data_IF_451088089267
#
_entry.id   IF_451088089267
#
_cell.length_a   1.000
_cell.length_b   1.000
_cell.length_c   1.000
_cell.angle_alpha   90.00
_cell.angle_beta   90.00
_cell.angle_gamma   90.00
#
_symmetry.space_group_name_H-M   'P 1'
#
loop_
_entity.id
_entity.type
_entity.pdbx_description
1 polymer ?
#
# COMPACT_ATOMS: atom_id res chain seq x y z
N UNK A 1 20.28 -2.95 27.31
CA UNK A 1 19.16 -3.67 26.69
C UNK A 1 20.07 -4.63 26.93
N UNK A 2 21.27 -5.34 27.77
CA UNK A 2 21.80 -6.36 28.37
C UNK A 2 21.19 -7.05 29.58
N UNK A 3 20.73 -6.43 30.24
CA UNK A 3 20.13 -6.84 31.20
C UNK A 3 18.83 -8.35 31.61
N UNK A 4 18.43 -8.15 30.34
CA UNK A 4 16.57 -8.76 29.99
C UNK A 4 17.24 -9.91 29.45
N UNK A 5 18.41 -9.99 29.01
CA UNK A 5 18.85 -11.54 28.68
C UNK A 5 19.34 -12.44 29.52
N UNK A 6 19.54 -11.93 30.50
CA UNK A 6 20.44 -12.43 31.61
C UNK A 6 19.52 -13.68 32.06
N UNK A 7 18.28 -12.85 32.85
CA UNK A 7 17.63 -13.46 33.42
C UNK A 7 16.08 -14.37 32.98
N UNK A 8 16.07 -14.27 31.71
CA UNK A 8 15.29 -15.21 30.94
C UNK A 8 15.54 -16.40 30.83
N UNK A 9 17.41 -17.26 31.16
CA UNK A 9 17.62 -18.02 30.76
C UNK A 9 17.82 -18.65 32.53
N UNK A 10 17.01 -18.27 33.28
CA UNK A 10 17.14 -19.13 34.52
C UNK A 10 16.01 -19.18 34.58
N UNK A 11 15.10 -19.08 34.27
CA UNK A 11 13.45 -19.48 34.84
C UNK A 11 13.60 -21.12 34.53
N UNK A 12 12.67 -21.79 35.02
CA UNK A 12 12.37 -23.14 34.71
C UNK A 12 11.75 -23.24 32.85
N UNK A 13 12.09 -24.20 32.05
CA UNK A 13 11.94 -24.23 30.98
C UNK A 13 10.58 -24.01 30.40
N UNK A 14 9.23 -24.78 31.42
CA UNK A 14 8.11 -23.97 31.23
C UNK A 14 7.84 -22.98 31.25
N UNK A 15 8.33 -21.72 32.11
CA UNK A 15 7.85 -20.46 32.37
C UNK A 15 8.39 -20.48 30.54
N UNK A 16 9.78 -20.35 30.32
CA UNK A 16 10.58 -19.84 28.80
C UNK A 16 9.77 -20.36 27.74
N UNK A 17 8.88 -21.60 27.96
CA UNK A 17 8.10 -21.73 26.66
C UNK A 17 6.92 -21.18 26.80
N UNK A 18 6.23 -20.89 27.53
CA UNK A 18 4.91 -19.91 27.78
C UNK A 18 5.43 -18.70 27.53
N UNK A 19 6.27 -17.86 28.25
CA UNK A 19 6.88 -16.64 27.79
C UNK A 19 7.31 -16.58 26.32
N UNK A 20 7.73 -17.79 25.36
CA UNK A 20 7.69 -17.47 23.95
C UNK A 20 6.27 -17.68 23.26
N UNK A 21 5.26 -18.98 23.63
CA UNK A 21 4.24 -19.00 23.19
C UNK A 21 3.33 -17.58 23.09
N UNK A 22 3.26 -16.70 24.04
CA UNK A 22 2.71 -14.76 24.67
C UNK A 22 3.11 -14.22 23.71
N UNK A 23 4.84 -14.06 23.14
CA UNK A 23 5.54 -13.37 22.23
C UNK A 23 5.05 -14.11 20.66
N UNK A 24 4.75 -14.92 20.51
CA UNK A 24 4.10 -15.78 19.16
C UNK A 24 2.63 -15.40 18.59
N UNK A 25 1.86 -15.69 19.77
CA UNK A 25 0.47 -14.81 19.63
C UNK A 25 0.69 -13.54 19.19
N UNK A 26 1.23 -12.86 19.57
CA UNK A 26 1.18 -10.94 19.76
C UNK A 26 1.66 -10.91 18.18
N UNK A 27 2.75 -11.63 17.97
CA UNK A 27 3.07 -11.09 16.86
C UNK A 27 2.48 -12.08 15.35
N UNK A 28 1.51 -12.53 15.78
CA UNK A 28 0.24 -13.11 15.00
C UNK A 28 -0.72 -12.17 14.62
N UNK A 29 -1.16 -11.70 15.02
CA UNK A 29 -1.90 -10.58 15.01
C UNK A 29 -1.60 -9.19 14.38
N UNK A 30 -0.48 -9.34 14.45
CA UNK A 30 0.29 -8.00 13.44
C UNK A 30 0.83 -8.01 11.79
N UNK A 31 0.28 -9.10 11.42
CA UNK A 31 0.62 -10.05 9.78
C UNK A 31 -1.16 -10.34 9.52
N UNK A 32 -2.43 -9.93 10.54
CA UNK A 32 -3.89 -10.35 9.84
C UNK A 32 -3.63 -9.54 8.68
N UNK A 33 -3.86 -10.55 7.75
CA UNK A 33 -4.18 -10.23 6.27
C UNK A 33 -5.67 -9.92 5.72
N UNK A 34 -6.16 -9.11 6.72
CA UNK A 34 -7.72 -9.41 6.62
C UNK A 34 -8.06 -8.02 5.69
N UNK A 35 -7.53 -7.10 4.97
CA UNK A 35 -7.38 -6.53 4.03
C UNK A 35 -6.62 -6.38 2.83
N UNK A 36 -6.03 -7.30 2.69
CA UNK A 36 -4.93 -7.58 1.20
C UNK A 36 -5.79 -7.89 0.14
N UNK A 37 -5.94 -6.52 -0.62
CA UNK A 37 -6.91 -6.34 -1.99
C UNK A 37 -5.87 -5.96 -2.96
N UNK A 38 -5.66 -7.01 -3.71
CA UNK A 38 -5.06 -6.04 -4.91
C UNK A 38 -5.53 -5.38 -6.11
N UNK A 39 -4.85 -3.95 -6.19
CA UNK A 39 -5.42 -3.68 -7.06
C UNK A 39 -6.03 -4.08 -8.52
N UNK A 40 -7.35 -3.33 -8.50
CA UNK A 40 -8.11 -4.02 -9.90
C UNK A 40 -8.91 -2.35 -10.44
N UNK A 41 -8.32 -2.03 -11.78
CA UNK A 41 -8.88 -0.98 -11.91
C UNK A 41 -10.43 -1.51 -12.36
N UNK A 42 -11.05 0.21 -11.85
CA UNK A 42 -12.93 0.27 -12.57
C UNK A 42 -13.10 0.60 -13.60
N UNK A 43 -12.26 1.62 -13.78
CA UNK A 43 -12.42 2.49 -15.04
C UNK A 43 -11.05 2.73 -15.59
N UNK A 44 -10.26 2.38 -16.55
CA UNK A 44 -9.42 2.33 -17.36
C UNK A 44 -9.61 3.27 -18.49
N UNK A 45 -8.68 4.14 -18.66
CA UNK A 45 -8.11 5.08 -19.62
C UNK A 45 -8.37 4.36 -21.23
N UNK A 46 -9.34 5.15 -22.17
CA UNK A 46 -9.18 4.71 -23.45
C UNK A 46 -7.79 4.51 -24.04
N UNK A 47 -6.95 4.23 -24.76
CA UNK A 47 -6.12 4.30 -25.65
C UNK A 47 -5.35 5.37 -26.09
N UNK A 48 -6.18 5.85 -26.76
CA UNK A 48 -6.31 7.35 -27.17
C UNK A 48 -7.41 8.21 -26.72
N UNK A 49 -6.77 9.41 -26.30
CA UNK A 49 -7.66 10.64 -26.06
C UNK A 49 -7.58 11.72 -27.14
N UNK A 50 -9.01 11.92 -27.43
CA UNK A 50 -8.55 13.39 -28.95
C UNK A 50 -9.15 14.66 -27.97
N UNK A 51 -8.19 15.61 -27.70
CA UNK A 51 -8.98 16.96 -27.24
C UNK A 51 -9.05 18.00 -27.98
N UNK A 52 -10.04 18.41 -28.30
CA UNK A 52 -10.80 20.06 -28.91
C UNK A 52 -10.58 21.07 -27.96
N UNK A 53 -9.43 21.80 -29.07
CA UNK A 53 -9.27 23.46 -28.24
C UNK A 53 -10.74 23.98 -27.92
N UNK A 54 -11.98 23.64 -28.22
CA UNK A 54 -13.13 24.74 -28.17
C UNK A 54 -13.55 23.74 -27.13
N UNK A 55 -13.53 23.06 -26.01
CA UNK A 55 -14.64 21.70 -25.36
C UNK A 55 -13.76 21.93 -24.15
N UNK A 56 -12.64 22.81 -23.65
CA UNK A 56 -12.46 23.29 -22.49
C UNK A 56 -12.36 22.41 -21.28
N UNK A 57 -13.15 21.33 -21.19
CA UNK A 57 -13.94 20.35 -20.10
C UNK A 57 -13.35 19.36 -20.41
N UNK A 58 -12.78 18.49 -21.06
CA UNK A 58 -12.34 17.12 -21.20
C UNK A 58 -11.87 16.62 -19.86
N UNK A 59 -12.67 15.66 -19.24
CA UNK A 59 -11.93 15.07 -17.92
C UNK A 59 -11.69 13.52 -18.16
N UNK A 60 -10.13 13.46 -18.05
CA UNK A 60 -9.98 11.71 -17.82
C UNK A 60 -10.36 11.66 -16.30
N UNK A 61 -11.09 9.92 -15.87
CA UNK A 61 -10.97 9.43 -14.89
C UNK A 61 -10.46 8.60 -14.84
N UNK A 62 -9.94 8.07 -13.52
CA UNK A 62 -8.97 6.66 -13.94
C UNK A 62 -8.93 6.38 -11.94
N UNK A 63 -10.03 4.94 -11.77
CA UNK A 63 -10.76 4.50 -10.77
C UNK A 63 -9.80 2.92 -10.23
N UNK A 64 -9.58 2.86 -9.50
CA UNK A 64 -8.99 1.48 -8.77
C UNK A 64 -9.16 1.05 -7.80
N UNK A 65 -9.49 0.25 -7.30
CA UNK A 65 -9.71 -0.57 -5.67
C UNK A 65 -9.29 -1.40 -5.36
N UNK A 66 -8.59 -1.73 -3.94
CA UNK A 66 -7.55 -2.12 -3.44
C UNK A 66 -7.34 -2.05 -1.96
N UNK A 67 -6.32 -2.34 -1.27
CA UNK A 67 -5.82 -2.59 0.20
C UNK A 67 -4.45 -2.75 0.32
N UNK A 68 -3.84 -2.64 1.47
CA UNK A 68 -4.39 -1.26 2.30
C UNK A 68 -3.65 -0.14 1.67
N UNK A 69 -4.34 1.03 2.11
CA UNK A 69 -4.14 2.63 1.79
C UNK A 69 -3.40 2.84 0.32
N UNK A 70 -4.20 2.90 -0.69
CA UNK A 70 -4.00 2.83 -1.96
C UNK A 70 -3.66 4.40 -2.61
N UNK A 71 -2.29 4.45 -3.88
CA UNK A 71 -2.36 5.74 -4.18
C UNK A 71 -2.62 5.66 -5.81
N UNK A 72 -3.01 6.70 -6.40
CA UNK A 72 -3.54 6.71 -7.89
C UNK A 72 -2.49 7.88 -8.50
N UNK A 73 -1.91 7.69 -9.12
CA UNK A 73 -0.61 8.65 -9.78
C UNK A 73 -0.39 8.72 -11.17
N UNK A 74 -0.52 9.78 -11.57
CA UNK A 74 -0.78 10.10 -13.07
C UNK A 74 0.45 10.40 -13.26
N UNK A 75 1.79 9.70 -14.67
CA UNK A 75 3.13 9.65 -14.86
C UNK A 75 3.16 9.77 -16.35
N UNK A 76 3.50 11.13 -16.34
CA UNK A 76 4.14 11.35 -18.14
C UNK A 76 5.39 10.54 -18.53
N UNK A 77 5.13 10.54 -20.04
CA UNK A 77 6.38 9.77 -21.08
C UNK A 77 7.29 9.83 -20.39
N UNK A 78 8.23 10.55 -19.94
CA UNK A 78 9.55 10.73 -19.08
C UNK A 78 9.42 10.42 -17.79
N UNK A 79 8.40 9.75 -16.95
CA UNK A 79 8.34 9.15 -15.81
C UNK A 79 8.16 10.20 -14.57
N UNK A 80 8.36 11.68 -15.33
CA UNK A 80 7.71 12.38 -13.87
C UNK A 80 6.20 12.60 -13.97
N UNK A 81 6.32 13.12 -12.65
CA UNK A 81 4.52 13.29 -12.15
C UNK A 81 3.98 14.35 -12.90
N UNK A 82 2.52 14.08 -13.20
CA UNK A 82 1.90 14.81 -14.06
C UNK A 82 1.56 16.37 -13.12
N UNK A 83 1.67 17.42 -13.61
CA UNK A 83 1.22 18.78 -13.00
C UNK A 83 0.50 19.32 -13.81
N UNK A 84 0.45 18.97 -15.34
CA UNK A 84 -0.13 19.15 -16.49
C UNK A 84 -0.06 18.29 -17.39
N UNK A 85 -0.55 18.24 -18.90
CA UNK A 85 -0.51 17.54 -20.16
C UNK A 85 0.04 18.51 -21.35
N UNK A 86 1.37 18.54 -21.27
CA UNK A 86 2.05 19.45 -22.64
C UNK A 86 1.75 19.38 -23.78
N UNK A 87 1.15 20.58 -24.11
CA UNK A 87 0.36 20.65 -25.35
C UNK A 87 -1.06 20.60 -25.52
N UNK A 88 -1.52 20.76 -24.22
CA UNK A 88 -2.75 21.01 -24.19
C UNK A 88 -3.04 22.67 -23.03
N UNK A 89 -4.08 22.84 -23.26
CA UNK A 89 -3.99 24.70 -23.18
C UNK A 89 -5.18 24.72 -22.20
#
# INVERSE_FOLDING_TARGET
MEVARATLSRLPGLVQCLALAILIEQSGYALSSENLQMPNFLHELPSSVLFSNDTGNSQLVCQAYGGPQMIIQWILKDGSLVSSVPGLR
#
